data_IF_264123033948
#
_entry.id   IF_264123033948
#
_cell.length_a   1.000
_cell.length_b   1.000
_cell.length_c   1.000
_cell.angle_alpha   90.00
_cell.angle_beta   90.00
_cell.angle_gamma   90.00
#
_symmetry.space_group_name_H-M   'P 1'
#
loop_
_entity.id
_entity.type
_entity.pdbx_description
1 polymer ?
#
# COMPACT_ATOMS: atom_id res chain seq x y z
N UNK A 1 45.24 -13.80 -41.48
CA UNK A 1 43.77 -14.18 -41.53
C UNK A 1 43.48 -14.54 -40.10
N UNK A 2 44.54 -15.29 -39.02
CA UNK A 2 44.14 -16.05 -37.35
C UNK A 2 43.93 -14.47 -36.66
N UNK A 3 44.68 -13.64 -36.69
CA UNK A 3 44.73 -12.23 -36.01
C UNK A 3 43.34 -11.60 -36.21
N UNK A 4 42.20 -11.00 -37.23
CA UNK A 4 41.03 -10.75 -37.28
C UNK A 4 39.92 -11.62 -36.25
N UNK A 5 40.46 -12.85 -36.54
CA UNK A 5 39.03 -13.95 -35.97
C UNK A 5 38.73 -13.96 -34.40
N UNK A 6 40.67 -14.04 -34.04
CA UNK A 6 40.22 -13.31 -32.24
C UNK A 6 39.74 -12.30 -32.14
N UNK A 7 40.35 -10.80 -32.58
CA UNK A 7 39.73 -9.69 -32.37
C UNK A 7 38.18 -9.78 -31.89
N UNK A 8 37.99 -10.36 -33.58
CA UNK A 8 36.48 -10.82 -33.63
C UNK A 8 35.75 -11.19 -32.40
N UNK A 9 36.56 -12.63 -32.24
CA UNK A 9 35.89 -13.27 -30.62
C UNK A 9 35.88 -12.75 -29.49
N UNK A 10 37.15 -11.87 -29.63
CA UNK A 10 37.17 -11.07 -28.52
C UNK A 10 36.02 -9.64 -28.09
N UNK A 11 36.09 -9.43 -28.94
CA UNK A 11 35.33 -8.23 -29.11
C UNK A 11 33.31 -8.63 -28.44
N UNK A 12 33.20 -10.06 -29.69
CA UNK A 12 31.99 -10.57 -29.50
C UNK A 12 31.65 -10.91 -27.54
N UNK A 13 32.26 -11.45 -27.11
CA UNK A 13 32.30 -11.94 -25.75
C UNK A 13 32.66 -10.72 -25.19
N UNK A 14 33.32 -9.62 -25.51
CA UNK A 14 33.03 -8.62 -24.48
C UNK A 14 31.77 -7.93 -24.68
N UNK A 15 31.38 -8.11 -25.28
CA UNK A 15 30.27 -7.17 -25.78
C UNK A 15 28.77 -7.68 -25.18
N UNK A 16 28.86 -9.47 -25.23
CA UNK A 16 27.58 -10.17 -24.78
C UNK A 16 28.16 -10.20 -23.25
N UNK A 17 29.06 -9.71 -22.47
CA UNK A 17 29.16 -9.68 -21.37
C UNK A 17 28.70 -8.35 -20.46
N UNK A 18 29.09 -7.27 -21.33
CA UNK A 18 28.56 -6.00 -20.99
C UNK A 18 27.01 -5.88 -21.44
N UNK A 19 26.37 -6.29 -21.93
CA UNK A 19 25.29 -6.82 -22.53
C UNK A 19 24.08 -7.32 -21.36
N UNK A 20 24.51 -8.67 -20.90
CA UNK A 20 24.62 -9.18 -19.35
C UNK A 20 24.46 -8.61 -18.48
N UNK A 21 25.49 -8.06 -17.98
CA UNK A 21 25.77 -7.13 -16.86
C UNK A 21 25.00 -5.82 -17.13
N UNK A 22 24.85 -5.17 -17.93
CA UNK A 22 23.73 -4.06 -17.97
C UNK A 22 22.30 -4.71 -17.89
N UNK A 23 21.77 -5.53 -18.37
CA UNK A 23 20.81 -6.44 -18.26
C UNK A 23 20.28 -6.92 -16.47
N UNK A 24 21.42 -7.33 -15.82
CA UNK A 24 21.25 -7.83 -14.89
C UNK A 24 21.07 -6.07 -13.43
N UNK A 25 21.88 -5.17 -14.06
CA UNK A 25 21.10 -4.40 -13.16
C UNK A 25 20.32 -3.20 -13.14
N UNK A 26 19.83 -3.54 -14.97
CA UNK A 26 18.01 -3.11 -14.93
C UNK A 26 17.35 -4.04 -14.29
N UNK A 27 17.19 -5.45 -13.88
CA UNK A 27 16.28 -5.80 -13.35
C UNK A 27 16.47 -5.81 -11.67
N UNK A 28 17.55 -5.71 -11.27
CA UNK A 28 18.10 -5.21 -9.94
C UNK A 28 17.30 -3.99 -9.38
N UNK A 29 17.98 -2.81 -10.13
CA UNK A 29 17.06 -1.80 -10.01
C UNK A 29 15.46 -1.63 -10.24
N UNK A 30 15.29 -2.41 -11.17
CA UNK A 30 13.54 -2.38 -11.40
C UNK A 30 12.86 -2.88 -9.89
N UNK A 31 13.44 -3.70 -9.36
CA UNK A 31 13.14 -4.60 -8.02
C UNK A 31 13.24 -4.11 -7.29
N UNK A 32 14.05 -2.98 -7.25
CA UNK A 32 14.65 -2.36 -5.64
C UNK A 32 13.78 -1.03 -6.00
N UNK A 33 12.86 -0.88 -6.99
CA UNK A 33 12.37 0.26 -7.35
C UNK A 33 11.17 -0.06 -6.35
N UNK A 34 10.39 -1.09 -7.18
CA UNK A 34 9.70 -1.47 -6.91
C UNK A 34 9.26 -2.24 -5.12
N UNK A 35 10.24 -2.79 -4.59
CA UNK A 35 10.02 -2.98 -3.23
C UNK A 35 10.12 -1.24 -2.43
N UNK A 36 10.63 -0.38 -3.21
CA UNK A 36 10.82 0.94 -2.60
C UNK A 36 9.29 1.62 -2.18
N UNK A 37 8.59 1.81 -3.00
CA UNK A 37 7.44 1.28 -3.90
C UNK A 37 6.30 1.07 -2.35
N UNK A 38 6.38 0.00 -2.57
CA UNK A 38 5.49 -0.60 -1.37
C UNK A 38 6.02 -0.19 0.03
N UNK A 39 7.45 0.01 0.73
CA UNK A 39 7.98 0.46 1.63
C UNK A 39 7.03 2.07 1.98
N UNK A 40 7.65 2.68 0.78
CA UNK A 40 6.84 4.18 1.13
C UNK A 40 5.35 4.26 1.02
N UNK A 41 4.58 2.90 0.21
CA UNK A 41 3.31 3.20 0.57
C UNK A 41 2.76 2.82 2.02
N UNK A 42 3.67 1.36 2.93
CA UNK A 42 3.28 1.05 4.17
C UNK A 42 3.73 2.74 5.23
N UNK A 43 4.69 3.21 4.85
CA UNK A 43 4.87 4.54 5.87
C UNK A 43 4.09 5.41 5.48
N UNK A 44 3.61 5.35 4.70
CA UNK A 44 2.20 6.50 4.57
C UNK A 44 1.18 6.13 5.25
N UNK A 45 0.70 4.92 5.15
CA UNK A 45 0.06 4.32 6.48
C UNK A 45 -0.13 4.22 7.69
N UNK A 46 1.24 3.92 8.00
CA UNK A 46 1.63 3.77 8.70
C UNK A 46 1.68 5.21 9.59
N UNK A 47 1.99 6.17 9.16
CA UNK A 47 2.13 8.16 9.48
C UNK A 47 0.71 8.12 9.78
N UNK A 48 -0.54 7.88 8.82
CA UNK A 48 -1.79 8.23 8.66
C UNK A 48 -2.29 7.11 10.27
N UNK A 49 -1.91 6.05 10.47
CA UNK A 49 -2.42 5.20 11.44
C UNK A 49 -2.18 5.70 12.78
N UNK A 50 -0.69 6.09 13.17
CA UNK A 50 -0.09 6.61 14.44
C UNK A 50 -0.66 8.61 14.75
N UNK A 51 -1.52 8.86 13.92
CA UNK A 51 -2.11 10.33 13.82
C UNK A 51 -3.96 10.03 14.20
N UNK A 52 -4.13 8.90 14.33
CA UNK A 52 -5.26 8.76 14.65
C UNK A 52 -5.56 9.74 15.83
N UNK A 53 -7.19 10.44 15.88
CA UNK A 53 -7.29 11.69 16.68
C UNK A 53 -7.85 10.71 18.20
N UNK A 54 -6.67 10.59 19.32
CA UNK A 54 -7.10 10.11 20.35
C UNK A 54 -8.60 10.04 21.21
N UNK A 55 -9.41 10.78 20.44
CA UNK A 55 -10.67 11.02 21.32
C UNK A 55 -12.24 10.42 20.49
N UNK A 56 -11.69 9.98 19.14
CA UNK A 56 -12.29 9.74 18.10
C UNK A 56 -12.64 7.85 18.05
N UNK A 57 -14.45 7.45 18.27
CA UNK A 57 -14.85 5.96 18.55
C UNK A 57 -14.86 5.83 17.20
N UNK A 58 -14.86 4.14 16.52
CA UNK A 58 -14.92 3.91 15.63
C UNK A 58 -13.59 4.50 14.35
N UNK A 59 -12.32 5.02 14.53
CA UNK A 59 -11.28 5.97 13.88
C UNK A 59 -10.63 4.82 12.60
N UNK A 60 -11.21 3.77 13.06
CA UNK A 60 -10.69 2.72 12.34
C UNK A 60 -11.87 1.42 12.26
N UNK A 61 -12.05 1.21 10.77
CA UNK A 61 -12.53 0.41 10.24
C UNK A 61 -11.90 -0.57 9.11
N UNK A 62 -13.01 -1.66 9.02
CA UNK A 62 -12.18 -2.53 7.93
C UNK A 62 -12.72 -3.60 7.41
N UNK A 63 -12.91 -3.78 6.22
CA UNK A 63 -14.16 -4.91 5.40
C UNK A 63 -13.53 -5.53 4.63
N UNK A 64 -13.61 -6.86 5.17
CA UNK A 64 -13.15 -7.66 3.34
C UNK A 64 -14.28 -7.63 2.53
N UNK A 65 -13.05 -7.35 1.20
CA UNK A 65 -13.92 -6.92 -0.22
C UNK A 65 -12.56 -8.06 -1.22
N UNK A 66 -13.26 -8.42 -2.59
CA UNK A 66 -13.33 -8.69 -3.05
C UNK A 66 -13.00 -8.07 -4.76
N UNK A 67 -12.50 -7.65 -5.33
CA UNK A 67 -12.19 -7.20 -7.08
C UNK A 67 -12.07 -8.35 -7.81
N UNK A 68 -13.13 -8.50 -8.76
CA UNK A 68 -12.83 -9.67 -10.11
C UNK A 68 -12.28 -10.77 -9.14
N UNK A 69 -12.58 -11.52 -7.98
CA UNK A 69 -12.33 -12.52 -7.22
C UNK A 69 -11.06 -12.27 -6.64
N UNK A 70 -10.35 -11.63 -6.77
CA UNK A 70 -8.84 -11.01 -6.06
C UNK A 70 -9.53 -10.26 -4.79
N UNK A 71 -8.88 -10.59 -3.90
CA UNK A 71 -8.44 -10.33 -2.52
C UNK A 71 -8.10 -8.32 -2.77
N UNK A 72 -9.12 -7.68 -1.90
CA UNK A 72 -9.45 -6.52 -2.29
C UNK A 72 -9.72 -5.51 -1.23
N UNK A 73 -8.89 -5.98 0.09
CA UNK A 73 -9.58 -5.65 1.08
C UNK A 73 -9.30 -4.16 1.57
N UNK A 74 -10.77 -3.56 2.47
CA UNK A 74 -10.54 -1.95 2.66
C UNK A 74 -10.59 -1.75 4.45
N UNK A 75 -9.12 -1.11 4.12
CA UNK A 75 -8.94 -0.29 5.68
C UNK A 75 -9.12 1.09 5.57
N UNK A 76 -9.77 1.66 6.21
CA UNK A 76 -10.63 3.45 6.44
C UNK A 76 -10.16 3.44 7.72
N UNK A 77 -9.71 5.12 7.97
CA UNK A 77 -9.78 5.78 8.95
C UNK A 77 -9.81 7.31 9.13
N UNK A 78 -10.43 7.48 9.84
CA UNK A 78 -10.35 8.80 10.33
C UNK A 78 -8.98 9.96 10.59
N UNK A 79 -9.18 10.78 9.41
CA UNK A 79 -7.89 11.74 10.09
C UNK A 79 -8.83 13.11 9.81
N UNK A 80 -7.95 13.94 10.75
CA UNK A 80 -8.21 15.23 11.12
C UNK A 80 -7.25 15.71 10.17
N UNK A 81 -7.71 16.95 9.58
CA UNK A 81 -7.09 17.57 7.88
C UNK A 81 -5.97 18.35 8.80
N UNK A 82 -4.74 18.56 8.29
CA UNK A 82 -3.44 19.04 8.21
C UNK A 82 -2.23 18.64 8.34
N UNK A 83 -2.09 17.25 8.96
CA UNK A 83 -0.70 16.74 8.58
C UNK A 83 -0.52 16.12 7.42
N UNK A 84 -0.13 16.92 6.93
CA UNK A 84 0.61 17.23 5.47
C UNK A 84 1.08 16.29 4.42
N UNK A 85 1.31 15.29 4.48
CA UNK A 85 1.55 14.56 3.78
C UNK A 85 1.00 14.58 2.26
N UNK A 86 -0.54 14.99 2.91
CA UNK A 86 -1.17 14.63 1.20
C UNK A 86 -2.50 15.96 1.33
N UNK A 87 -2.36 16.79 1.95
CA UNK A 87 -3.09 18.00 1.95
C UNK A 87 -2.68 19.46 2.63
N UNK A 88 -1.72 19.71 1.39
CA UNK A 88 -1.45 21.42 2.09
C UNK A 88 -2.24 22.50 2.43
N UNK A 89 -3.71 21.96 1.91
CA UNK A 89 -4.50 22.80 2.08
C UNK A 89 -6.12 22.25 2.52
N UNK A 90 -6.03 20.84 3.09
CA UNK A 90 -7.40 20.14 3.50
C UNK A 90 -7.22 20.45 5.03
N UNK A 91 -8.10 21.43 5.24
CA UNK A 91 -8.99 22.01 6.54
C UNK A 91 -9.72 20.88 6.39
N UNK A 92 -9.93 20.44 7.59
CA UNK A 92 -11.63 19.71 8.33
C UNK A 92 -11.37 18.09 8.31
N UNK A 93 -12.50 17.10 8.58
CA UNK A 93 -12.39 15.64 9.04
C UNK A 93 -12.41 15.36 7.92
N UNK A 94 -11.68 14.11 7.61
CA UNK A 94 -11.74 13.13 6.21
C UNK A 94 -11.76 11.63 6.82
N UNK A 95 -12.54 11.17 6.08
CA UNK A 95 -12.15 9.59 5.85
C UNK A 95 -11.14 9.22 4.61
N UNK A 96 -10.42 7.89 5.17
CA UNK A 96 -9.32 8.33 4.22
C UNK A 96 -9.07 6.46 3.84
N UNK A 97 -9.64 5.69 3.09
CA UNK A 97 -10.03 4.58 2.61
C UNK A 97 -8.87 3.89 1.75
N UNK A 98 -8.22 3.45 1.93
CA UNK A 98 -7.07 2.29 1.53
C UNK A 98 -7.60 1.23 0.82
N UNK A 99 -7.50 0.68 -0.64
CA UNK A 99 -7.88 -0.03 -0.97
C UNK A 99 -7.68 -0.07 -2.78
N UNK A 100 -8.22 -1.36 -3.57
CA UNK A 100 -8.07 -1.31 -4.87
C UNK A 100 -8.72 -0.82 -5.78
N UNK A 101 -8.35 -0.09 -6.89
CA UNK A 101 -9.30 0.35 -7.67
C UNK A 101 -8.63 -0.14 -9.33
N UNK A 102 -9.22 -0.31 -10.43
CA UNK A 102 -8.64 0.05 -11.82
C UNK A 102 -8.26 1.05 -12.01
N UNK A 103 -7.18 1.42 -12.78
CA UNK A 103 -7.01 2.61 -13.57
C UNK A 103 -7.96 2.77 -14.70
N UNK A 104 -7.93 3.63 -14.76
CA UNK A 104 -9.85 3.99 -15.90
C UNK A 104 -8.95 4.01 -17.33
N UNK A 105 -7.72 4.28 -17.17
CA UNK A 105 -6.63 4.22 -18.88
C UNK A 105 -5.87 3.17 -18.94
N UNK A 106 -5.04 2.54 -18.28
CA UNK A 106 -4.36 1.61 -18.39
C UNK A 106 -5.13 0.31 -18.28
N UNK A 107 -6.39 0.64 -17.60
CA UNK A 107 -6.98 -0.79 -17.06
C UNK A 107 -5.93 -1.68 -15.75
N UNK A 108 -5.05 -1.13 -15.55
CA UNK A 108 -4.16 -1.97 -14.36
C UNK A 108 -4.79 -2.20 -13.00
N UNK A 109 -4.63 -3.06 -11.68
CA UNK A 109 -5.36 -2.89 -10.78
C UNK A 109 -3.90 -1.38 -9.81
N UNK A 110 -4.40 -0.76 -8.84
CA UNK A 110 -3.75 0.21 -8.20
C UNK A 110 -3.75 0.26 -6.95
N UNK A 111 -3.32 0.65 -5.55
CA UNK A 111 -3.56 0.61 -4.50
C UNK A 111 -3.32 1.97 -4.30
N UNK A 112 -4.46 2.72 -4.14
CA UNK A 112 -4.63 4.05 -3.26
C UNK A 112 -5.58 4.44 -2.19
N UNK A 113 -5.13 5.58 -2.07
CA UNK A 113 -6.55 6.78 -0.96
C UNK A 113 -7.45 7.12 -1.70
N UNK A 114 -8.67 6.40 -1.31
CA UNK A 114 -10.03 7.09 -1.86
C UNK A 114 -9.91 7.81 -0.39
N UNK A 115 -10.25 9.65 -0.38
CA UNK A 115 -10.49 10.45 0.69
C UNK A 115 -11.79 10.97 0.09
N UNK A 116 -12.60 11.31 1.75
CA UNK A 116 -14.07 12.03 1.25
C UNK A 116 -13.71 12.89 2.48
N UNK A 117 -13.80 14.28 2.74
CA UNK A 117 -14.48 14.93 3.56
C UNK A 117 -15.60 14.45 4.16
N UNK A 118 -16.05 14.38 5.57
CA UNK A 118 -17.05 14.34 6.64
C UNK A 118 -18.64 14.60 6.13
N UNK A 119 -18.17 16.04 5.52
CA UNK A 119 -19.48 16.70 5.11
C UNK A 119 -20.03 16.38 3.42
N UNK A 120 -18.85 15.62 3.51
CA UNK A 120 -19.35 15.60 1.58
C UNK A 120 -20.44 14.57 1.42
N UNK A 121 -20.73 14.52 -0.01
CA UNK A 121 -21.90 13.35 -0.08
C UNK A 121 -21.27 11.90 -0.58
N UNK A 122 -21.69 10.79 -0.45
CA UNK A 122 -21.35 9.59 -0.01
C UNK A 122 -21.33 9.18 -1.84
N UNK A 123 -19.68 8.87 -2.40
CA UNK A 123 -19.42 8.94 -3.91
C UNK A 123 -18.50 10.56 -4.07
N UNK A 124 -18.79 11.45 -3.52
CA UNK A 124 -17.51 12.54 -3.27
C UNK A 124 -16.48 12.52 -2.87
N UNK A 125 -15.48 11.68 -3.69
CA UNK A 125 -14.47 11.59 -2.89
C UNK A 125 -13.07 11.77 -4.34
N UNK A 126 -12.04 12.35 -3.11
CA UNK A 126 -10.83 12.25 -4.22
C UNK A 126 -9.62 11.06 -3.99
N UNK A 127 -9.34 10.65 -5.56
CA UNK A 127 -8.39 9.49 -5.18
C UNK A 127 -6.90 9.39 -5.86
N UNK A 128 -6.77 9.19 -4.83
CA UNK A 128 -4.84 9.24 -5.13
C UNK A 128 -4.04 7.83 -5.40
N UNK A 129 -3.32 7.60 -6.43
CA UNK A 129 -2.65 6.62 -6.81
C UNK A 129 -1.82 6.23 -5.89
N UNK A 130 -0.99 5.35 -5.35
CA UNK A 130 -0.03 4.89 -4.25
C UNK A 130 0.92 4.07 -4.77
N UNK A 131 0.67 2.91 -5.66
CA UNK A 131 1.31 1.73 -5.87
C UNK A 131 0.62 1.24 -7.25
N UNK A 132 0.93 0.72 -8.50
CA UNK A 132 0.44 0.08 -9.45
C UNK A 132 0.91 -0.85 -9.61
N UNK A 133 0.31 -1.84 -10.45
CA UNK A 133 0.80 -3.38 -11.20
C UNK A 133 0.92 -4.09 -9.79
N UNK A 134 -0.26 -3.63 -8.88
CA UNK A 134 -0.46 -5.04 -8.24
C UNK A 134 -2.21 -6.09 -8.01
N UNK A 135 -1.34 -7.00 -7.60
CA UNK A 135 -2.50 -8.18 -8.08
C UNK A 135 -4.13 -8.24 -6.69
N UNK A 136 -3.10 -8.40 -5.51
CA UNK A 136 -4.15 -8.00 -4.44
C UNK A 136 -3.98 -7.56 -3.28
N UNK A 137 -4.84 -6.58 -2.01
CA UNK A 137 -4.66 -6.68 -1.20
C UNK A 137 -5.25 -7.29 0.43
N UNK A 138 -4.86 -7.57 1.10
CA UNK A 138 -5.26 -8.22 2.16
C UNK A 138 -5.03 -7.47 3.27
N UNK A 139 -6.21 -7.07 4.22
CA UNK A 139 -5.44 -6.15 5.66
C UNK A 139 -6.23 -7.06 6.59
N UNK A 140 -5.69 -7.33 8.15
CA UNK A 140 -5.74 -8.12 9.11
C UNK A 140 -5.67 -7.36 10.22
N UNK A 141 -6.39 -7.39 11.46
CA UNK A 141 -6.77 -6.89 12.48
C UNK A 141 -6.60 -7.63 13.95
N UNK A 142 -5.17 -7.16 14.56
CA UNK A 142 -5.26 -7.79 15.75
C UNK A 142 -6.05 -7.58 17.05
N UNK A 143 -7.05 -8.33 17.22
CA UNK A 143 -8.22 -8.29 18.02
C UNK A 143 -7.64 -8.76 19.73
N UNK A 144 -7.58 -7.84 20.31
CA UNK A 144 -6.46 -8.29 21.90
C UNK A 144 -7.11 -8.88 23.00
N UNK A 145 -8.70 -8.79 23.04
CA UNK A 145 -10.07 -9.23 23.67
C UNK A 145 -9.74 -11.09 22.76
N UNK A 146 -9.53 -11.21 21.86
CA UNK A 146 -9.79 -12.94 20.72
C UNK A 146 -8.51 -13.47 21.08
N UNK A 147 -7.65 -12.28 21.09
CA UNK A 147 -6.13 -13.03 20.64
C UNK A 147 -6.02 -13.84 19.18
N UNK A 148 -6.19 -12.71 18.89
CA UNK A 148 -6.23 -13.31 17.25
C UNK A 148 -6.62 -12.13 15.98
N UNK A 149 -6.17 -12.62 14.94
CA UNK A 149 -6.43 -11.80 13.79
C UNK A 149 -8.09 -11.81 13.28
N UNK A 150 -8.07 -11.09 13.07
CA UNK A 150 -9.65 -11.19 12.12
C UNK A 150 -9.79 -10.18 11.18
N UNK A 151 -10.60 -10.70 10.39
CA UNK A 151 -10.44 -10.19 8.85
C UNK A 151 -11.55 -8.59 8.71
N UNK A 152 -12.62 -8.51 9.56
CA UNK A 152 -13.05 -7.35 9.69
C UNK A 152 -12.82 -6.64 10.72
N UNK A 153 -12.75 -5.57 11.00
CA UNK A 153 -12.89 -4.43 12.19
C UNK A 153 -13.95 -3.08 11.98
N UNK A 154 -15.40 -3.74 12.99
CA UNK A 154 -16.32 -2.36 12.78
C UNK A 154 -16.79 -1.85 14.71
N UNK A 155 -15.66 -2.10 15.36
CA UNK A 155 -16.30 -1.60 16.73
C UNK A 155 -15.64 -0.33 16.66
N UNK A 156 -16.89 0.10 17.18
CA UNK A 156 -17.04 1.57 17.42
C UNK A 156 -16.34 2.28 18.63
N UNK A 157 -15.85 1.23 19.81
CA UNK A 157 -15.29 1.95 20.84
C UNK A 157 -14.15 1.49 21.34
N UNK A 158 -13.29 0.63 19.87
CA UNK A 158 -12.21 0.04 19.90
C UNK A 158 -11.22 0.57 19.35
N UNK A 159 -9.53 0.40 18.99
CA UNK A 159 -8.73 0.23 17.82
C UNK A 159 -8.32 -1.21 18.16
N UNK A 160 -8.10 -1.71 16.80
CA UNK A 160 -6.93 -2.97 16.73
C UNK A 160 -6.03 -2.72 17.17
N UNK A 161 -5.16 -3.38 17.54
CA UNK A 161 -3.90 -3.29 18.26
C UNK A 161 -2.70 -3.29 17.75
N UNK A 162 -3.18 -4.24 16.38
CA UNK A 162 -2.06 -4.35 15.14
C UNK A 162 -3.03 -4.15 14.14
N UNK A 163 -2.20 -3.75 12.79
CA UNK A 163 -3.21 -4.23 11.50
C UNK A 163 -1.83 -4.49 10.80
N UNK A 164 -2.73 -5.76 9.96
CA UNK A 164 -1.41 -6.31 8.81
C UNK A 164 -1.70 -6.20 7.72
N UNK A 165 -0.90 -5.59 7.11
CA UNK A 165 -1.46 -5.53 5.43
C UNK A 165 -0.57 -6.50 4.61
N UNK A 166 -0.61 -7.51 3.77
CA UNK A 166 -0.33 -7.96 2.50
C UNK A 166 -0.74 -7.58 1.47
N UNK A 167 0.24 -7.42 0.50
CA UNK A 167 0.15 -6.64 -0.99
C UNK A 167 1.10 -7.50 -1.66
N UNK A 168 0.06 -8.16 -2.88
CA UNK A 168 0.85 -9.11 -4.02
C UNK A 168 0.99 -7.86 -4.83
N UNK A 169 1.65 -7.83 -6.22
CA UNK A 169 2.54 -7.68 -7.41
C UNK A 169 1.89 -8.56 -8.19
N UNK A 170 2.03 -9.94 -8.44
CA UNK A 170 1.46 -11.13 -8.34
C UNK A 170 0.81 -11.58 -7.98
N UNK A 171 -0.13 -12.75 -8.57
CA UNK A 171 -0.90 -13.85 -8.08
C UNK A 171 0.31 -15.12 -7.42
N UNK A 172 1.26 -15.47 -7.90
CA UNK A 172 1.84 -16.72 -7.96
C UNK A 172 2.98 -15.82 -6.70
N UNK A 173 3.24 -14.65 -6.83
CA UNK A 173 4.36 -14.20 -6.03
C UNK A 173 3.87 -14.66 -4.51
N UNK A 174 5.36 -14.47 -3.40
CA UNK A 174 4.68 -14.16 -1.96
C UNK A 174 5.10 -12.45 -1.88
N UNK A 175 3.62 -12.42 -0.44
CA UNK A 175 2.78 -10.72 -0.64
C UNK A 175 3.97 -10.17 -0.18
N UNK A 176 4.15 -8.78 0.18
CA UNK A 176 4.74 -7.94 1.15
C UNK A 176 3.85 -7.88 1.99
N UNK A 177 4.45 -8.35 3.43
CA UNK A 177 3.65 -8.41 4.37
C UNK A 177 4.59 -6.89 5.95
N UNK A 178 3.42 -6.20 6.12
CA UNK A 178 3.91 -5.51 7.05
C UNK A 178 2.83 -5.43 7.78
N UNK A 179 3.12 -5.37 9.63
CA UNK A 179 2.57 -5.49 10.87
C UNK A 179 2.54 -3.76 11.66
N UNK A 180 1.49 -2.65 11.22
CA UNK A 180 1.83 -1.35 11.86
C UNK A 180 0.76 -1.37 13.22
N UNK A 181 1.38 -1.10 14.25
CA UNK A 181 0.57 -0.94 15.38
C UNK A 181 0.17 0.22 15.28
N UNK A 182 -0.65 0.14 15.95
CA UNK A 182 -2.56 0.84 16.38
C UNK A 182 -2.07 1.36 16.94
N UNK A 183 -1.92 3.02 17.79
CA UNK A 183 -2.06 3.88 18.98
C UNK A 183 -3.67 3.52 19.71
N UNK A 184 -3.18 3.06 21.03
CA UNK A 184 -5.01 3.42 21.91
C UNK A 184 -5.39 4.36 22.18
N UNK A 185 -6.75 4.33 21.86
CA UNK A 185 -7.64 5.40 22.21
C UNK A 185 -7.59 5.60 23.61
N UNK A 186 -6.51 6.99 24.06
CA UNK A 186 -6.21 7.08 25.61
C UNK A 186 -7.84 7.28 26.19
N UNK A 187 -9.22 6.83 26.20
CA UNK A 187 -10.11 7.09 27.44
C UNK A 187 -9.60 7.23 28.08
N UNK A 188 -9.04 8.41 28.93
CA UNK A 188 -9.11 9.23 30.25
C UNK A 188 -10.34 9.09 30.55
N UNK A 189 -10.81 8.34 31.55
CA UNK A 189 -12.39 8.68 32.21
C UNK A 189 -12.46 9.89 33.25
#
# INVERSE_FOLDING_TARGET
MIAVGVIALVTTSIFAFVKSTLTGIRVVSEANDEHQAVVALVKVVEAELQDLPLRVNGAVQGVPHKFDNLQADELQWYCHGGNGLFTKAAEGEWYSTLTIQRDKTTHELEIGLRRRLITAKEGDYQWWPLLRHVSALEVRYWDKRLNSWIERWNAQDARPALVRIRIWRNVDDPPYESVIAVPSANLQQ
#
